data_IF_177146562867
#
_entry.id   IF_177146562867
#
_cell.length_a   1.000
_cell.length_b   1.000
_cell.length_c   1.000
_cell.angle_alpha   90.00
_cell.angle_beta   90.00
_cell.angle_gamma   90.00
#
_symmetry.space_group_name_H-M   'P 1'
#
loop_
_entity.id
_entity.type
_entity.pdbx_description
1 polymer ?
#
# COMPACT_ATOMS: atom_id res chain seq x y z
N UNK A 1 0.89 -29.13 4.74
CA UNK A 1 2.23 -29.41 4.43
C UNK A 1 3.37 -28.71 4.74
N UNK A 2 2.94 -27.02 4.47
CA UNK A 2 4.06 -26.36 4.60
C UNK A 2 4.35 -25.79 6.52
N UNK A 3 3.29 -26.09 6.90
CA UNK A 3 3.30 -25.77 8.27
C UNK A 3 3.81 -26.78 9.75
N UNK A 4 4.32 -27.70 8.82
CA UNK A 4 5.44 -28.83 9.65
C UNK A 4 6.59 -28.75 9.69
N UNK A 5 6.69 -27.82 8.70
CA UNK A 5 8.70 -28.46 8.46
C UNK A 5 9.42 -26.80 8.88
N UNK A 6 8.50 -25.54 9.30
CA UNK A 6 9.57 -24.42 9.69
C UNK A 6 8.06 -23.37 10.64
N UNK A 7 7.88 -24.06 11.76
CA UNK A 7 7.14 -23.59 12.75
C UNK A 7 7.29 -21.86 13.09
N UNK A 8 8.91 -21.67 13.21
CA UNK A 8 9.20 -20.69 13.56
C UNK A 8 9.01 -19.26 12.18
N UNK A 9 9.11 -19.77 11.06
CA UNK A 9 8.87 -18.77 9.79
C UNK A 9 7.40 -17.91 10.02
N UNK A 10 6.54 -19.44 10.12
CA UNK A 10 5.51 -18.56 10.57
C UNK A 10 4.75 -18.12 11.40
N UNK A 11 5.71 -17.88 12.64
CA UNK A 11 5.37 -16.90 13.63
C UNK A 11 5.88 -16.14 13.58
N UNK A 12 6.94 -15.51 12.77
CA UNK A 12 7.06 -13.96 12.55
C UNK A 12 6.84 -13.71 11.51
N UNK A 13 5.64 -14.71 10.66
CA UNK A 13 4.90 -13.69 8.89
C UNK A 13 3.92 -13.37 10.18
N UNK A 14 3.37 -14.00 11.32
CA UNK A 14 2.07 -13.69 12.13
C UNK A 14 3.05 -12.10 12.34
N UNK A 15 4.13 -12.21 13.53
CA UNK A 15 4.56 -11.12 14.07
C UNK A 15 4.33 -10.08 13.10
N UNK A 16 5.50 -10.07 12.36
CA UNK A 16 5.30 -9.04 11.60
C UNK A 16 4.17 -8.47 10.42
N UNK A 17 3.32 -9.26 10.20
CA UNK A 17 1.87 -8.94 9.44
C UNK A 17 1.14 -7.82 11.00
N UNK A 18 1.33 -8.10 11.91
CA UNK A 18 0.53 -7.18 13.40
C UNK A 18 1.11 -5.92 13.58
N UNK A 19 2.43 -6.14 13.59
CA UNK A 19 3.34 -4.71 12.98
C UNK A 19 2.95 -4.18 12.19
N UNK A 20 2.57 -4.18 10.88
CA UNK A 20 2.43 -4.03 9.45
C UNK A 20 1.43 -3.26 9.99
N UNK A 21 0.38 -3.49 10.46
CA UNK A 21 -1.27 -3.32 10.34
C UNK A 21 -1.02 -2.17 11.78
N UNK A 22 -0.77 -2.64 12.70
CA UNK A 22 -0.51 -2.02 13.99
C UNK A 22 -0.42 -0.45 13.37
N UNK A 23 1.27 -0.12 12.44
CA UNK A 23 1.72 1.03 12.41
C UNK A 23 1.04 1.36 10.69
N UNK A 24 0.59 0.61 10.13
CA UNK A 24 0.19 0.66 8.95
C UNK A 24 -0.93 1.96 8.75
N UNK A 25 -2.35 0.94 8.96
CA UNK A 25 -2.71 1.50 9.32
C UNK A 25 -3.91 2.91 9.23
N UNK A 26 -3.09 3.35 10.99
CA UNK A 26 -3.13 4.50 11.47
C UNK A 26 -2.04 5.81 10.56
N UNK A 27 -0.87 5.24 10.19
CA UNK A 27 0.26 5.76 9.78
C UNK A 27 -0.41 6.18 8.34
N UNK A 28 -0.51 5.64 7.85
CA UNK A 28 -1.07 5.72 5.93
C UNK A 28 -2.71 6.50 6.16
N UNK A 29 -3.32 6.67 7.03
CA UNK A 29 -4.91 7.26 7.23
C UNK A 29 -4.21 8.80 7.61
N UNK A 30 -3.93 8.95 8.25
CA UNK A 30 -3.10 9.84 8.92
C UNK A 30 -2.50 10.94 8.09
N UNK A 31 -1.28 10.13 7.47
CA UNK A 31 -0.52 10.91 5.93
C UNK A 31 -1.45 11.40 5.30
N UNK A 32 -2.49 10.57 4.39
CA UNK A 32 -3.32 11.01 3.49
C UNK A 32 -4.59 12.00 4.36
N UNK A 33 -4.94 12.40 5.60
CA UNK A 33 -5.53 13.69 5.72
C UNK A 33 -4.72 14.52 5.87
N UNK A 34 -3.04 14.79 6.21
CA UNK A 34 -2.49 15.41 6.18
C UNK A 34 -1.95 16.45 4.62
N UNK A 35 -1.69 15.26 3.65
CA UNK A 35 -1.51 15.90 2.13
C UNK A 35 -2.92 16.12 1.23
N UNK A 36 -3.81 15.60 1.75
CA UNK A 36 -5.20 16.48 1.27
C UNK A 36 -5.41 17.98 1.53
N UNK A 37 -4.37 18.58 2.28
CA UNK A 37 -4.88 19.78 3.08
C UNK A 37 -4.45 21.00 1.58
N UNK A 38 -5.39 21.55 1.30
CA UNK A 38 -4.89 22.45 0.32
C UNK A 38 -3.66 23.15 0.02
N UNK A 39 -2.74 23.52 1.50
CA UNK A 39 -1.74 24.04 1.75
C UNK A 39 -0.21 23.06 1.01
N UNK A 40 -0.47 21.55 0.89
CA UNK A 40 0.18 21.13 0.98
C UNK A 40 0.19 20.12 -0.30
N UNK A 41 -1.38 20.58 -1.39
CA UNK A 41 -1.65 19.95 -2.31
C UNK A 41 -0.56 20.45 -3.59
N UNK A 42 -0.48 21.93 -4.14
CA UNK A 42 0.07 22.44 -4.97
C UNK A 42 1.55 21.98 -5.37
N UNK A 43 2.37 21.11 -4.94
CA UNK A 43 3.68 20.69 -5.05
C UNK A 43 3.50 18.81 -5.23
N UNK A 44 4.70 18.30 -4.24
CA UNK A 44 4.54 16.68 -4.26
C UNK A 44 3.32 16.22 -3.16
N UNK A 45 2.46 16.69 -2.95
CA UNK A 45 1.42 16.33 -2.08
C UNK A 45 0.36 15.72 -2.36
N UNK A 46 -0.20 15.70 -3.67
CA UNK A 46 -1.06 14.94 -4.50
C UNK A 46 -0.56 13.72 -4.25
N UNK A 47 0.96 13.40 -4.69
CA UNK A 47 1.47 11.92 -4.92
C UNK A 47 1.83 11.14 -3.95
N UNK A 48 1.77 12.00 -2.41
CA UNK A 48 2.31 11.43 -1.55
C UNK A 48 0.58 11.40 -0.56
N UNK A 49 -0.28 11.89 -1.02
CA UNK A 49 -1.89 11.70 -0.39
C UNK A 49 -2.41 10.16 -1.49
N UNK A 50 -2.13 10.31 -2.43
CA UNK A 50 -2.48 8.99 -3.59
C UNK A 50 -1.48 7.88 -3.37
N UNK A 51 -0.16 7.68 -2.65
CA UNK A 51 0.27 6.81 -2.23
C UNK A 51 -0.53 6.21 -1.19
N UNK A 52 -0.39 6.87 0.23
CA UNK A 52 -0.45 6.76 1.52
C UNK A 52 -2.41 6.31 1.39
N UNK A 53 -3.53 6.34 0.31
CA UNK A 53 -4.50 5.84 -0.12
C UNK A 53 -4.36 4.91 -0.18
N UNK A 54 -3.44 4.45 -1.02
CA UNK A 54 -3.11 2.60 -1.95
C UNK A 54 -2.61 2.25 -1.01
N UNK A 55 -1.65 2.26 -0.42
CA UNK A 55 -1.17 1.53 1.07
C UNK A 55 -2.22 1.42 2.09
N UNK A 56 -3.46 1.90 1.96
CA UNK A 56 -4.15 1.98 3.28
C UNK A 56 -4.94 0.84 2.28
N UNK A 57 -6.04 1.15 1.23
CA UNK A 57 -6.04 -0.20 0.28
C UNK A 57 -5.69 -1.42 0.39
N UNK A 58 -4.46 -1.39 0.05
CA UNK A 58 -3.53 -2.70 -0.02
C UNK A 58 -3.76 -2.93 1.38
N UNK A 59 -3.73 -2.61 2.63
CA UNK A 59 -3.19 -3.25 3.77
C UNK A 59 -4.54 -3.76 4.20
N UNK A 60 -6.10 -3.11 3.42
CA UNK A 60 -7.23 -3.57 3.63
C UNK A 60 -6.88 -5.37 3.26
N UNK A 61 -6.99 -5.40 1.88
CA UNK A 61 -6.89 -6.61 0.82
C UNK A 61 -5.71 -7.48 1.42
N UNK A 62 -4.44 -7.25 2.32
CA UNK A 62 -3.84 -7.91 3.02
C UNK A 62 -4.44 -8.25 3.99
N UNK A 63 -5.14 -7.54 4.92
CA UNK A 63 -6.05 -8.48 5.93
C UNK A 63 -6.93 -9.21 5.24
N UNK A 64 -8.09 -9.21 4.51
CA UNK A 64 -8.58 -10.28 3.23
C UNK A 64 -7.93 -11.36 2.92
N UNK A 65 -6.43 -11.00 2.52
CA UNK A 65 -5.97 -12.46 2.02
C UNK A 65 -5.48 -13.03 3.38
N UNK A 66 -4.24 -12.59 4.67
CA UNK A 66 -4.36 -13.73 5.72
C UNK A 66 -5.49 -13.96 6.23
N UNK A 67 -6.79 -13.19 6.71
CA UNK A 67 -7.93 -13.93 6.84
C UNK A 67 -8.19 -15.24 6.23
N UNK A 68 -8.10 -15.19 4.63
CA UNK A 68 -8.27 -16.22 3.88
C UNK A 68 -7.50 -17.42 4.03
N UNK A 69 -6.35 -17.13 4.08
CA UNK A 69 -5.13 -18.40 4.67
C UNK A 69 -5.13 -18.59 5.97
N UNK A 70 -5.19 -17.80 6.71
CA UNK A 70 -5.31 -18.14 7.87
C UNK A 70 -6.73 -18.87 8.48
N UNK A 71 -7.94 -18.29 8.48
CA UNK A 71 -8.89 -19.26 8.71
C UNK A 71 -9.61 -20.01 7.89
N UNK A 72 -9.09 -20.28 6.66
CA UNK A 72 -9.65 -21.14 5.48
C UNK A 72 -11.50 -20.56 5.39
N UNK A 73 -11.72 -19.46 5.86
CA UNK A 73 -12.95 -19.00 5.31
C UNK A 73 -12.68 -18.88 3.68
N UNK A 74 -13.86 -19.44 3.31
CA UNK A 74 -14.14 -19.73 1.94
C UNK A 74 -14.59 -18.75 1.02
N UNK A 75 -14.25 -17.50 1.41
CA UNK A 75 -14.82 -16.06 1.27
C UNK A 75 -14.28 -15.93 -0.06
N UNK A 76 -13.28 -16.17 -0.62
CA UNK A 76 -12.34 -16.32 -1.81
C UNK A 76 -12.51 -16.89 -2.69
N UNK A 77 -13.37 -18.57 -1.98
CA UNK A 77 -13.40 -19.56 -3.13
C UNK A 77 -14.77 -19.79 -4.11
N UNK A 78 -15.61 -17.94 -4.32
CA UNK A 78 -16.47 -17.99 -5.22
C UNK A 78 -15.60 -17.23 -6.61
N UNK A 79 -16.20 -18.47 -8.00
CA UNK A 79 -15.57 -18.35 -8.61
C UNK A 79 -14.83 -16.77 -9.24
N UNK A 80 -15.78 -15.69 -9.03
CA UNK A 80 -15.25 -14.31 -9.72
C UNK A 80 -14.31 -13.95 -8.81
N UNK A 81 -14.54 -14.11 -7.15
CA UNK A 81 -14.05 -13.14 -6.60
C UNK A 81 -12.19 -13.91 -6.36
N UNK A 82 -12.27 -14.97 -6.57
CA UNK A 82 -10.87 -16.47 -6.65
C UNK A 82 -9.43 -15.45 -7.65
N UNK A 83 -10.69 -14.86 -8.71
CA UNK A 83 -9.35 -14.62 -10.19
C UNK A 83 -9.56 -13.33 -9.68
N UNK A 84 -10.51 -12.20 -9.37
CA UNK A 84 -10.09 -10.86 -9.70
C UNK A 84 -9.65 -10.45 -8.22
N UNK A 85 -10.14 -10.64 -7.07
CA UNK A 85 -9.26 -10.84 -6.14
C UNK A 85 -7.17 -10.73 -5.98
N UNK A 86 -6.74 -11.14 -6.72
CA UNK A 86 -5.09 -11.83 -6.70
C UNK A 86 -5.24 -10.34 -7.93
N UNK A 87 -5.89 -10.55 -8.90
CA UNK A 87 -5.45 -9.31 -10.09
C UNK A 87 -5.42 -7.35 -9.40
N UNK A 88 -6.47 -7.24 -8.23
CA UNK A 88 -6.90 -6.10 -7.51
C UNK A 88 -5.47 -6.20 -6.88
N UNK A 89 -5.00 -7.34 -5.73
CA UNK A 89 -4.23 -7.23 -4.54
C UNK A 89 -3.10 -6.79 -5.13
N UNK A 90 -2.17 -7.80 -6.00
CA UNK A 90 -0.98 -7.17 -6.78
C UNK A 90 -1.21 -5.79 -7.62
N UNK A 91 -2.07 -4.97 -8.29
CA UNK A 91 -2.53 -4.05 -8.75
C UNK A 91 -1.87 -2.73 -7.62
N UNK A 92 -2.77 -2.65 -6.60
CA UNK A 92 -2.33 -2.09 -5.81
C UNK A 92 -0.96 -2.05 -5.06
N UNK A 93 -0.24 -3.04 -4.87
CA UNK A 93 1.04 -3.27 -5.01
C UNK A 93 2.01 -2.34 -5.92
N UNK A 94 2.08 -2.78 -6.80
CA UNK A 94 1.94 -2.36 -7.74
C UNK A 94 2.28 -0.82 -8.52
N UNK A 95 1.00 -0.13 -7.75
CA UNK A 95 0.42 1.02 -7.90
C UNK A 95 1.62 2.01 -7.92
N UNK A 96 1.74 1.18 -5.68
CA UNK A 96 2.79 2.00 -4.98
C UNK A 96 3.94 2.15 -5.17
N UNK A 97 4.29 1.50 -6.47
CA UNK A 97 5.79 1.90 -6.73
C UNK A 97 5.54 2.86 -8.28
N UNK A 98 4.66 3.06 -8.80
CA UNK A 98 4.20 4.01 -9.70
C UNK A 98 4.49 5.02 -8.78
N UNK A 99 4.01 5.19 -7.49
CA UNK A 99 3.37 6.62 -7.12
C UNK A 99 5.34 7.08 -7.04
N UNK A 100 5.71 6.73 -6.11
CA UNK A 100 6.94 6.47 -5.23
C UNK A 100 8.03 7.47 -6.37
N UNK A 101 7.78 6.17 -7.53
CA UNK A 101 8.24 6.70 -9.02
C UNK A 101 8.40 8.34 -9.69
N UNK A 102 6.85 8.71 -9.71
CA UNK A 102 6.31 9.88 -10.08
C UNK A 102 6.83 10.42 -9.22
N UNK A 103 6.48 10.78 -7.43
CA UNK A 103 7.06 11.33 -6.50
C UNK A 103 8.53 12.18 -6.87
N UNK A 104 9.55 10.70 -7.52
CA UNK A 104 10.70 10.75 -7.25
C UNK A 104 11.32 11.58 -8.33
N UNK A 105 10.45 11.07 -9.46
CA UNK A 105 10.80 12.05 -10.62
C UNK A 105 10.49 13.65 -10.48
N UNK A 106 9.46 13.92 -10.25
CA UNK A 106 9.29 15.55 -10.41
C UNK A 106 10.08 15.79 -8.76
N UNK A 107 10.71 15.72 -7.76
CA UNK A 107 11.52 15.89 -7.15
C UNK A 107 13.07 16.05 -7.96
N UNK A 108 13.35 15.19 -8.81
CA UNK A 108 14.26 15.25 -9.54
C UNK A 108 14.31 16.31 -10.65
N UNK A 109 13.36 16.56 -11.55
CA UNK A 109 12.94 17.54 -12.11
C UNK A 109 13.34 19.06 -11.22
N UNK A 110 12.00 18.69 -10.39
CA UNK A 110 12.45 20.39 -9.53
C UNK A 110 13.86 20.72 -9.05
N UNK A 111 14.51 19.97 -9.15
CA UNK A 111 16.47 20.01 -8.59
C UNK A 111 16.93 20.17 -10.00
N UNK A 112 17.42 19.18 -10.62
CA UNK A 112 18.27 19.35 -12.22
C UNK A 112 17.96 20.40 -13.02
N UNK A 113 16.44 20.87 -12.62
CA UNK A 113 15.72 21.17 -14.02
C UNK A 113 14.52 22.52 -13.46
N UNK A 114 15.54 23.10 -12.76
CA UNK A 114 14.52 24.23 -11.61
C UNK A 114 13.54 25.14 -12.79
N UNK A 115 12.62 24.69 -12.62
CA UNK A 115 11.38 25.34 -14.06
C UNK A 115 11.74 27.08 -13.98
N UNK A 116 12.30 28.04 -14.89
CA UNK A 116 12.81 29.16 -15.01
C UNK A 116 11.32 29.73 -14.87
N UNK A 117 10.44 29.76 -14.15
CA UNK A 117 9.65 30.57 -13.65
C UNK A 117 9.82 32.18 -14.21
N UNK A 118 9.43 32.12 -15.49
CA UNK A 118 10.67 33.28 -16.04
C UNK A 118 9.33 34.33 -15.31
N UNK A 119 10.14 36.04 -15.02
CA UNK A 119 9.99 36.82 -14.58
C UNK A 119 8.61 37.69 -15.11
#
# INVERSE_FOLDING_TARGET
MLALHRPNLLLYDKYLCFVWFILGFPGNFLSFFVWIRRKMRPSSGCYLAALAFNDFIFLLFNVVNKANFAWETNILNVPVFCEVFPVIFYSTQYLSLFFVLAFTVERYISVCHPYQRER
#
